data_IF_936233582536
#
_entry.id   IF_936233582536
#
_cell.length_a   1.000
_cell.length_b   1.000
_cell.length_c   1.000
_cell.angle_alpha   90.00
_cell.angle_beta   90.00
_cell.angle_gamma   90.00
#
_symmetry.space_group_name_H-M   'P 1'
#
loop_
_entity.id
_entity.type
_entity.pdbx_description
1 polymer ?
#
# COMPACT_ATOMS: atom_id res chain seq x y z
N UNK A 1 -26.99 -13.60 1.34
CA UNK A 1 -25.93 -13.09 1.59
C UNK A 1 -25.26 -12.20 0.88
N UNK A 2 -25.46 -11.10 1.22
CA UNK A 2 -24.78 -9.66 0.14
C UNK A 2 -23.17 -9.82 1.06
N UNK A 3 -22.60 -9.88 -0.28
CA UNK A 3 -20.94 -10.05 -0.53
C UNK A 3 -20.30 -8.39 -1.54
N UNK A 4 -19.54 -8.17 -0.96
CA UNK A 4 -18.74 -6.72 -1.58
C UNK A 4 -17.44 -7.38 -2.47
N UNK A 5 -17.03 -7.62 -3.63
CA UNK A 5 -16.00 -7.78 -4.10
C UNK A 5 -15.01 -6.63 -4.09
N UNK A 6 -13.88 -6.34 -4.23
CA UNK A 6 -13.07 -4.93 -4.32
C UNK A 6 -11.92 -5.98 -5.43
N UNK A 7 -11.56 -4.99 -6.09
CA UNK A 7 -10.33 -5.11 -7.56
C UNK A 7 -9.70 -3.63 -7.04
N UNK A 8 -8.51 -4.27 -7.67
CA UNK A 8 -7.10 -3.38 -7.52
C UNK A 8 -7.45 -2.27 -7.51
N UNK A 9 -8.17 -2.05 -8.69
CA UNK A 9 -8.54 -0.57 -9.09
C UNK A 9 -9.76 0.48 -8.25
N UNK A 10 -9.70 -0.04 -6.83
CA UNK A 10 -10.83 0.08 -6.31
C UNK A 10 -12.68 0.23 -6.22
N UNK A 11 -12.89 -0.53 -7.78
CA UNK A 11 -14.02 -0.25 -8.24
C UNK A 11 -14.77 -1.76 -6.98
N UNK A 12 -16.01 -1.35 -6.63
CA UNK A 12 -16.82 -2.86 -6.04
C UNK A 12 -18.04 -3.47 -6.86
N UNK A 13 -17.89 -4.21 -6.56
CA UNK A 13 -19.17 -5.25 -6.60
C UNK A 13 -19.61 -5.77 -6.04
N UNK A 14 -21.12 -5.50 -5.46
CA UNK A 14 -21.88 -5.87 -4.84
C UNK A 14 -22.54 -7.21 -5.11
N UNK A 15 -22.92 -8.68 -4.90
CA UNK A 15 -23.57 -9.91 -4.83
C UNK A 15 -24.37 -10.25 -4.29
N UNK A 16 -25.99 -10.32 -4.31
CA UNK A 16 -26.49 -10.81 -3.59
C UNK A 16 -26.70 -12.73 -3.96
N UNK A 17 -26.05 -13.47 -2.95
CA UNK A 17 -25.52 -14.60 -3.46
C UNK A 17 -26.30 -15.55 -2.13
N UNK A 18 -26.87 -16.82 -2.52
CA UNK A 18 -27.29 -17.99 -1.26
C UNK A 18 -26.30 -18.25 -0.73
N UNK A 19 -25.90 -18.67 0.84
CA UNK A 19 -24.56 -19.09 1.49
C UNK A 19 -24.31 -20.47 1.16
N UNK A 20 -25.17 -21.11 0.54
CA UNK A 20 -24.73 -22.74 -0.20
C UNK A 20 -24.65 -22.87 -1.41
N UNK A 21 -24.34 -21.55 -2.31
CA UNK A 21 -23.90 -21.64 -3.92
C UNK A 21 -22.07 -21.78 -3.66
N UNK A 22 -22.08 -22.50 -4.86
CA UNK A 22 -20.56 -23.54 -4.70
C UNK A 22 -20.10 -22.19 -5.45
N UNK A 23 -18.50 -22.26 -5.44
CA UNK A 23 -17.56 -20.51 -5.50
C UNK A 23 -17.83 -20.47 -7.06
N UNK A 24 -17.61 -21.51 -8.23
CA UNK A 24 -17.55 -21.50 -9.47
C UNK A 24 -19.23 -21.05 -9.88
N UNK A 25 -20.42 -20.73 -9.19
CA UNK A 25 -21.39 -20.11 -9.82
C UNK A 25 -21.29 -18.54 -9.40
N UNK A 26 -20.60 -18.37 -8.28
CA UNK A 26 -20.23 -16.70 -7.70
C UNK A 26 -18.98 -16.36 -8.88
N UNK A 27 -18.25 -17.00 -9.27
CA UNK A 27 -17.38 -16.29 -10.11
C UNK A 27 -18.04 -16.42 -11.44
N UNK A 28 -18.60 -16.89 -11.75
CA UNK A 28 -19.75 -16.82 -13.32
C UNK A 28 -20.68 -15.77 -13.21
N UNK A 29 -21.00 -15.21 -12.04
CA UNK A 29 -21.94 -14.00 -11.36
C UNK A 29 -21.02 -13.11 -11.85
N UNK A 30 -19.92 -12.88 -11.02
CA UNK A 30 -18.54 -11.90 -11.21
C UNK A 30 -18.00 -11.63 -12.54
N UNK A 31 -18.20 -12.45 -13.49
CA UNK A 31 -17.78 -12.78 -14.33
C UNK A 31 -18.64 -11.88 -15.71
N UNK A 32 -20.06 -11.92 -15.25
CA UNK A 32 -21.02 -11.11 -16.13
C UNK A 32 -20.84 -9.35 -15.66
N UNK A 33 -20.44 -9.05 -14.26
CA UNK A 33 -20.72 -7.96 -13.63
C UNK A 33 -18.95 -7.06 -13.56
N UNK A 34 -18.03 -7.67 -13.23
CA UNK A 34 -16.72 -7.14 -13.49
C UNK A 34 -15.91 -7.11 -15.25
N UNK A 35 -16.70 -8.32 -15.84
CA UNK A 35 -15.91 -8.40 -17.32
C UNK A 35 -14.62 -9.37 -17.31
N UNK A 36 -14.16 -9.58 -16.45
CA UNK A 36 -13.16 -10.77 -16.00
C UNK A 36 -13.49 -11.99 -15.78
N UNK A 37 -13.12 -12.58 -16.88
CA UNK A 37 -13.32 -14.20 -17.25
C UNK A 37 -12.43 -14.65 -16.04
N UNK A 38 -13.57 -15.94 -15.75
CA UNK A 38 -13.51 -16.94 -14.69
C UNK A 38 -11.60 -17.28 -14.06
N UNK A 39 -11.63 -17.78 -15.70
CA UNK A 39 -10.22 -18.12 -15.41
C UNK A 39 -9.23 -17.11 -14.99
N UNK A 40 -9.38 -16.67 -15.09
CA UNK A 40 -8.36 -14.90 -14.52
C UNK A 40 -8.52 -14.50 -13.38
N UNK A 41 -10.15 -14.99 -12.95
CA UNK A 41 -10.36 -14.19 -11.44
C UNK A 41 -9.47 -15.22 -10.05
N UNK A 42 -8.88 -14.19 -9.22
CA UNK A 42 -8.53 -14.72 -8.28
C UNK A 42 -8.99 -13.87 -6.97
N UNK A 43 -10.03 -14.56 -6.38
CA UNK A 43 -10.69 -14.13 -5.15
C UNK A 43 -9.69 -14.49 -3.89
N UNK A 44 -9.45 -13.39 -3.05
CA UNK A 44 -9.65 -13.89 -1.71
C UNK A 44 -10.43 -13.19 -0.64
N UNK A 45 -10.10 -14.05 0.76
CA UNK A 45 -10.66 -13.51 1.69
C UNK A 45 -9.61 -13.64 3.13
N UNK A 46 -9.76 -12.61 3.98
CA UNK A 46 -8.45 -12.22 5.07
C UNK A 46 -7.25 -12.75 5.06
N UNK A 47 -6.78 -12.82 3.07
CA UNK A 47 -5.45 -12.95 2.71
C UNK A 47 -5.23 -14.83 2.43
N UNK A 48 -6.38 -15.27 2.75
CA UNK A 48 -6.71 -16.75 2.18
C UNK A 48 -7.45 -16.69 0.74
N UNK A 49 -6.37 -17.24 -0.13
CA UNK A 49 -7.41 -17.51 -1.63
C UNK A 49 -7.98 -18.60 -1.55
N UNK A 50 -9.57 -18.25 -1.91
CA UNK A 50 -10.54 -19.08 -2.15
C UNK A 50 -9.77 -20.36 -3.69
N UNK A 51 -9.97 -21.24 -3.43
CA UNK A 51 -9.06 -21.99 -4.66
C UNK A 51 -10.09 -23.85 -4.94
N UNK A 52 -11.64 -23.65 -3.87
CA UNK A 52 -11.99 -24.83 -4.28
C UNK A 52 -13.42 -24.75 -4.69
N UNK A 53 -13.50 -25.11 -6.13
CA UNK A 53 -14.63 -24.00 -6.31
C UNK A 53 -16.15 -24.89 -6.38
N UNK A 54 -15.77 -26.24 -5.54
CA UNK A 54 -16.77 -27.40 -4.99
C UNK A 54 -17.59 -26.69 -4.17
N UNK A 55 -16.57 -26.26 -3.25
CA UNK A 55 -16.87 -25.88 -1.79
C UNK A 55 -17.56 -24.57 -1.87
N UNK A 56 -18.95 -24.45 -1.20
CA UNK A 56 -19.84 -23.51 -0.77
C UNK A 56 -19.24 -22.09 -0.02
N UNK A 57 -19.61 -20.98 -0.37
CA UNK A 57 -19.19 -20.00 0.63
C UNK A 57 -19.10 -19.75 1.77
N UNK A 58 -20.42 -20.47 2.46
CA UNK A 58 -20.64 -20.97 3.33
C UNK A 58 -19.23 -21.92 4.23
N UNK A 59 -18.76 -23.00 3.49
CA UNK A 59 -17.86 -23.83 3.62
C UNK A 59 -16.32 -23.21 3.99
N UNK A 60 -16.22 -22.13 2.47
CA UNK A 60 -15.17 -21.70 2.87
C UNK A 60 -14.99 -20.29 3.75
N UNK A 61 -15.95 -20.15 4.94
CA UNK A 61 -15.91 -19.12 6.32
C UNK A 61 -16.24 -17.67 5.75
N UNK A 62 -16.37 -17.53 4.15
CA UNK A 62 -16.66 -16.34 4.01
C UNK A 62 -18.67 -15.70 4.83
N UNK A 63 -18.66 -14.80 5.46
CA UNK A 63 -19.41 -14.46 6.25
C UNK A 63 -20.47 -13.51 5.42
N UNK A 64 -21.72 -13.06 5.82
CA UNK A 64 -22.76 -11.90 5.51
C UNK A 64 -21.82 -10.68 5.40
N UNK A 65 -21.78 -10.04 4.56
CA UNK A 65 -21.19 -8.44 4.24
C UNK A 65 -19.59 -8.32 4.14
N UNK A 66 -19.45 -9.56 3.70
CA UNK A 66 -17.63 -10.04 3.97
C UNK A 66 -17.21 -9.23 2.65
N UNK A 67 -16.15 -8.48 3.02
CA UNK A 67 -15.39 -7.87 1.51
C UNK A 67 -14.07 -8.95 1.18
N UNK A 68 -14.12 -9.07 -0.02
CA UNK A 68 -13.50 -10.19 -0.76
C UNK A 68 -12.49 -9.33 -2.01
N UNK A 69 -11.11 -9.55 -2.27
CA UNK A 69 -10.71 -9.19 -2.94
C UNK A 69 -10.65 -10.28 -4.01
N UNK A 70 -10.99 -9.34 -5.23
CA UNK A 70 -10.90 -9.51 -6.82
C UNK A 70 -9.35 -9.44 -7.72
N UNK A 71 -8.83 -10.18 -7.82
CA UNK A 71 -7.75 -9.88 -8.70
C UNK A 71 -8.09 -10.27 -9.84
N UNK A 72 -7.20 -9.54 -11.10
CA UNK A 72 -7.47 -10.16 -12.43
C UNK A 72 -5.71 -10.62 -12.57
N UNK A 73 -5.53 -11.77 -12.91
CA UNK A 73 -4.43 -12.40 -12.95
C UNK A 73 -4.43 -13.08 -14.33
N UNK A 74 -3.12 -13.08 -15.04
CA UNK A 74 -2.60 -13.26 -16.24
C UNK A 74 -1.97 -14.60 -17.00
N UNK A 75 -2.42 -15.59 -17.79
CA UNK A 75 -1.21 -16.80 -17.98
C UNK A 75 -0.17 -16.16 -18.21
N UNK A 76 1.19 -15.91 -17.73
CA UNK A 76 2.38 -15.38 -18.85
C UNK A 76 2.79 -17.11 -19.56
N UNK A 77 3.67 -16.59 -20.61
CA UNK A 77 4.12 -17.48 -21.57
C UNK A 77 4.79 -18.79 -20.39
N UNK A 78 5.53 -18.38 -19.31
CA UNK A 78 5.85 -19.66 -18.51
C UNK A 78 5.05 -20.16 -17.58
N UNK A 79 3.53 -20.86 -17.86
CA UNK A 79 2.63 -21.17 -17.32
C UNK A 79 1.93 -20.95 -15.63
N UNK A 80 2.51 -19.72 -15.21
CA UNK A 80 2.49 -18.67 -14.11
C UNK A 80 1.47 -17.65 -13.89
N UNK A 81 0.25 -18.28 -13.00
CA UNK A 81 -0.64 -16.93 -13.36
C UNK A 81 -0.30 -15.68 -12.28
N UNK A 82 0.22 -14.48 -12.95
CA UNK A 82 0.61 -13.22 -12.34
C UNK A 82 -0.36 -12.07 -12.04
N UNK A 83 -0.73 -11.49 -11.24
CA UNK A 83 -1.56 -10.27 -10.95
C UNK A 83 -1.11 -9.14 -12.61
N UNK A 84 -2.58 -8.89 -12.87
CA UNK A 84 -2.27 -8.02 -14.43
C UNK A 84 -1.34 -6.89 -14.01
N UNK A 85 -1.67 -6.37 -12.83
CA UNK A 85 -0.63 -4.88 -12.47
C UNK A 85 0.67 -4.82 -12.23
N UNK A 86 0.78 -6.28 -11.88
CA UNK A 86 2.15 -6.48 -11.41
C UNK A 86 3.15 -6.40 -12.85
N UNK A 87 2.30 -7.55 -14.13
CA UNK A 87 3.13 -7.74 -14.93
C UNK A 87 3.09 -6.46 -15.94
N UNK A 88 1.73 -5.47 -15.56
CA UNK A 88 2.15 -4.00 -16.11
C UNK A 88 3.31 -3.42 -16.18
N UNK A 89 3.24 -3.14 -14.60
CA UNK A 89 5.04 -2.51 -14.03
C UNK A 89 5.77 -3.00 -14.24
N UNK A 90 5.88 -4.28 -14.51
CA UNK A 90 7.43 -5.51 -14.93
C UNK A 90 8.00 -4.53 -16.05
N UNK A 91 6.75 -4.94 -16.90
CA UNK A 91 6.75 -4.37 -18.58
C UNK A 91 6.88 -2.83 -18.69
N UNK A 92 6.55 -2.07 -18.06
CA UNK A 92 6.49 -0.51 -17.59
C UNK A 92 8.63 -0.43 -17.24
N UNK A 93 8.86 -1.33 -16.10
CA UNK A 93 10.07 -0.93 -15.62
C UNK A 93 11.26 -1.45 -16.88
N UNK A 94 11.16 -2.37 -17.89
CA UNK A 94 11.46 -3.07 -18.57
C UNK A 94 11.49 -2.30 -19.77
N UNK A 95 10.62 -0.87 -20.19
CA UNK A 95 10.61 -0.13 -21.17
C UNK A 95 11.51 0.99 -20.84
N UNK A 96 12.00 1.38 -19.44
CA UNK A 96 12.41 2.21 -19.20
C UNK A 96 14.18 1.96 -18.87
N UNK A 97 14.90 2.11 -19.45
CA UNK A 97 16.48 1.57 -19.52
C UNK A 97 17.48 2.64 -18.08
N UNK A 98 16.88 3.51 -17.16
CA UNK A 98 17.24 4.43 -16.59
C UNK A 98 16.63 3.90 -15.26
N UNK A 99 15.77 3.35 -15.29
CA UNK A 99 15.31 3.22 -13.65
C UNK A 99 15.70 2.01 -13.42
N UNK A 100 15.53 0.80 -14.95
CA UNK A 100 16.38 -0.50 -14.76
C UNK A 100 17.54 -0.69 -14.69
N UNK A 101 18.69 0.58 -14.63
CA UNK A 101 20.37 0.98 -14.54
C UNK A 101 20.29 1.18 -12.62
N UNK A 102 19.24 2.34 -12.70
CA UNK A 102 19.10 2.13 -11.08
C UNK A 102 18.60 1.22 -9.92
N UNK A 103 17.73 0.03 -10.74
CA UNK A 103 17.55 -0.78 -10.11
C UNK A 103 18.69 -2.06 -9.66
N UNK A 104 19.64 -2.06 -11.04
CA UNK A 104 20.54 -2.82 -11.13
C UNK A 104 21.84 -2.57 -9.73
N UNK A 105 21.67 -1.13 -9.29
CA UNK A 105 22.99 -0.80 -8.69
C UNK A 105 22.29 -0.96 -7.28
N UNK A 106 20.89 -0.31 -6.75
CA UNK A 106 19.96 -0.29 -5.74
C UNK A 106 19.97 -1.80 -5.37
N UNK A 107 19.14 -3.16 -6.01
CA UNK A 107 18.29 -3.67 -5.98
C UNK A 107 18.63 -5.11 -6.99
N UNK A 108 19.87 -5.36 -7.13
CA UNK A 108 20.16 -6.52 -7.84
C UNK A 108 19.03 -7.90 -8.24
N UNK A 109 18.81 -8.15 -7.58
CA UNK A 109 18.07 -9.29 -7.05
C UNK A 109 16.37 -8.89 -7.60
N UNK A 110 15.62 -7.69 -7.06
CA UNK A 110 14.72 -7.15 -8.19
C UNK A 110 14.92 -6.88 -10.02
N UNK A 111 15.82 -6.37 -10.40
CA UNK A 111 16.15 -6.25 -11.65
C UNK A 111 16.62 -7.52 -12.32
N UNK A 112 16.68 -8.69 -11.58
CA UNK A 112 17.11 -9.82 -12.51
C UNK A 112 15.86 -10.33 -12.18
N UNK A 113 14.67 -10.37 -11.18
CA UNK A 113 13.31 -10.69 -11.50
C UNK A 113 12.41 -10.09 -12.59
N UNK A 114 12.78 -8.85 -12.85
CA UNK A 114 12.09 -7.99 -13.83
C UNK A 114 12.66 -8.32 -15.22
N UNK A 115 13.51 -9.08 -15.18
CA UNK A 115 14.56 -9.29 -16.73
C UNK A 115 14.25 -10.69 -17.11
N UNK A 116 13.84 -11.98 -16.42
CA UNK A 116 13.51 -12.81 -16.18
C UNK A 116 12.37 -14.13 -15.62
N UNK A 117 12.00 -13.42 -14.33
CA UNK A 117 11.14 -13.95 -13.93
C UNK A 117 9.95 -13.64 -13.39
N UNK A 118 8.75 -13.26 -13.81
CA UNK A 118 7.84 -12.36 -13.44
C UNK A 118 6.81 -12.65 -12.22
N UNK A 119 6.72 -14.39 -11.70
CA UNK A 119 6.50 -14.83 -11.26
C UNK A 119 7.25 -14.12 -9.84
N UNK A 120 8.74 -14.30 -9.61
CA UNK A 120 9.31 -13.80 -8.82
C UNK A 120 9.48 -12.35 -8.55
N UNK A 121 8.87 -11.52 -9.48
CA UNK A 121 9.22 -10.25 -9.18
C UNK A 121 7.76 -10.29 -8.88
N UNK A 122 6.37 -10.25 -8.87
CA UNK A 122 5.19 -10.28 -8.19
C UNK A 122 5.28 -10.37 -6.49
N UNK A 123 6.22 -11.88 -6.34
CA UNK A 123 6.57 -12.15 -5.02
C UNK A 123 7.31 -11.03 -4.01
N UNK A 124 8.08 -10.46 -5.09
CA UNK A 124 8.95 -9.41 -4.05
C UNK A 124 8.08 -8.08 -4.16
N UNK A 125 7.67 -7.70 -4.93
CA UNK A 125 6.44 -6.61 -5.00
C UNK A 125 5.54 -6.81 -3.75
N UNK A 126 5.16 -7.87 -3.52
CA UNK A 126 4.00 -8.15 -2.43
C UNK A 126 4.55 -7.79 -1.50
N UNK A 127 5.82 -8.60 -1.17
CA UNK A 127 6.42 -8.19 -0.10
C UNK A 127 6.64 -6.87 0.75
N UNK A 128 7.38 -6.43 -0.63
CA UNK A 128 7.77 -5.06 -0.20
C UNK A 128 6.49 -3.79 0.11
N UNK A 129 5.37 -4.20 -0.85
CA UNK A 129 3.70 -3.87 -0.16
C UNK A 129 3.52 -3.94 1.11
N UNK A 130 3.44 -5.11 1.58
CA UNK A 130 3.13 -5.59 2.99
C UNK A 130 4.40 -4.87 3.88
N UNK A 131 5.11 -4.88 3.58
CA UNK A 131 6.16 -3.66 4.89
C UNK A 131 5.99 -2.92 4.75
N UNK A 132 5.84 -1.82 3.48
CA UNK A 132 5.60 -0.46 3.34
C UNK A 132 4.04 -0.12 3.82
N UNK A 133 3.47 -0.94 3.96
CA UNK A 133 1.70 -0.62 4.44
C UNK A 133 1.98 -0.88 6.02
N UNK A 134 2.68 -1.68 6.59
CA UNK A 134 3.16 -1.91 8.17
C UNK A 134 3.27 -0.99 8.60
N UNK A 135 4.44 -0.57 8.19
CA UNK A 135 5.53 1.02 8.55
C UNK A 135 4.26 2.39 8.49
N UNK A 136 4.13 2.43 7.44
CA UNK A 136 2.75 3.30 6.85
C UNK A 136 2.00 3.61 8.21
N UNK A 137 1.44 2.35 8.57
CA UNK A 137 0.04 2.01 9.56
C UNK A 137 0.97 2.36 11.10
N UNK A 138 1.77 1.58 11.10
CA UNK A 138 2.77 2.21 12.78
C UNK A 138 2.80 3.55 12.62
N UNK A 139 3.60 4.48 11.64
CA UNK A 139 3.86 5.43 11.55
C UNK A 139 2.39 6.37 11.99
N UNK A 140 1.10 5.94 11.47
CA UNK A 140 -0.07 6.70 11.19
C UNK A 140 -0.78 6.48 12.57
N UNK A 141 -0.49 5.25 13.51
CA UNK A 141 -0.89 5.27 15.04
C UNK A 141 -0.02 6.15 15.80
N UNK A 142 1.83 6.07 15.41
CA UNK A 142 2.19 7.34 16.73
C UNK A 142 2.02 8.53 16.45
N UNK A 143 1.16 9.16 15.31
CA UNK A 143 0.56 10.58 14.48
C UNK A 143 -0.60 10.52 15.50
N UNK A 144 -1.19 9.46 15.51
CA UNK A 144 -2.83 9.45 16.38
C UNK A 144 -2.49 9.37 17.54
N UNK A 145 -1.65 8.97 18.12
CA UNK A 145 -1.21 8.74 19.73
C UNK A 145 -0.79 10.54 20.24
N UNK A 146 0.27 10.77 19.38
CA UNK A 146 0.48 12.27 19.71
C UNK A 146 -0.82 13.42 19.22
N UNK A 147 -1.89 12.92 18.49
CA UNK A 147 -2.56 13.79 18.28
C UNK A 147 -4.08 13.46 19.46
N UNK A 148 -4.08 12.52 19.92
CA UNK A 148 -5.40 12.07 20.77
C UNK A 148 -5.32 12.42 22.15
N UNK A 149 -3.98 13.18 22.87
CA UNK A 149 -4.00 13.96 23.92
C UNK A 149 -3.63 15.39 23.51
N UNK A 150 -4.69 16.02 22.88
CA UNK A 150 -4.67 17.56 22.84
C UNK A 150 -4.44 18.54 24.38
N UNK A 151 -4.49 17.70 25.25
CA UNK A 151 -3.97 18.44 26.38
C UNK A 151 -2.74 17.88 26.79
N UNK A 152 -1.62 17.03 26.21
CA UNK A 152 -0.50 16.93 26.93
C UNK A 152 0.28 18.16 27.15
N UNK A 153 0.90 18.35 28.26
CA UNK A 153 1.61 19.44 28.78
C UNK A 153 2.84 19.00 27.85
N UNK A 154 3.35 17.38 28.11
CA UNK A 154 4.50 17.55 27.51
C UNK A 154 4.42 17.63 25.67
N UNK A 155 3.22 17.33 25.14
CA UNK A 155 3.62 17.55 23.66
C UNK A 155 3.31 19.20 23.48
N UNK A 156 2.43 19.74 24.01
CA UNK A 156 2.55 20.88 24.05
C UNK A 156 3.75 21.86 24.05
N UNK A 157 4.34 21.42 25.32
CA UNK A 157 5.64 21.85 25.71
C UNK A 157 6.67 21.59 24.61
N UNK A 158 6.78 20.60 24.29
CA UNK A 158 7.38 20.00 22.90
C UNK A 158 7.34 20.93 21.60
N UNK A 159 6.05 21.24 21.37
CA UNK A 159 5.78 22.02 20.04
C UNK A 159 6.41 23.32 20.62
N UNK A 160 6.10 24.14 22.27
CA UNK A 160 6.42 25.48 21.82
C UNK A 160 7.98 25.39 22.04
N UNK A 161 8.78 24.47 22.65
CA UNK A 161 10.17 24.87 23.12
C UNK A 161 10.61 24.26 21.21
N UNK A 162 10.07 23.69 20.05
CA UNK A 162 10.52 23.46 18.82
C UNK A 162 10.23 24.89 18.30
N UNK A 163 9.16 25.48 18.40
CA UNK A 163 8.68 26.90 17.83
C UNK A 163 9.70 27.73 18.39
N UNK A 164 9.76 28.29 19.73
CA UNK A 164 10.62 29.45 20.64
C UNK A 164 12.36 28.74 19.91
N UNK A 165 12.69 27.89 19.45
CA UNK A 165 14.25 27.86 18.99
C UNK A 165 14.35 28.12 17.64
N UNK A 166 13.28 27.93 17.06
CA UNK A 166 12.93 28.41 15.24
C UNK A 166 12.86 30.11 15.47
N UNK A 167 11.94 30.52 16.37
CA UNK A 167 12.16 31.84 16.29
C UNK A 167 13.58 32.73 16.67
N UNK A 168 13.97 32.02 18.02
CA UNK A 168 15.34 32.33 17.92
C UNK A 168 16.44 32.57 16.96
N UNK A 169 16.32 31.21 15.95
CA UNK A 169 16.99 30.67 15.11
C UNK A 169 17.20 31.90 14.07
N UNK A 170 15.82 31.98 13.54
CA UNK A 170 15.10 33.12 12.98
C UNK A 170 15.19 34.16 12.74
N UNK A 171 15.15 34.87 14.38
CA UNK A 171 15.92 36.52 14.75
C UNK A 171 17.03 36.52 14.47
N UNK A 172 17.75 35.18 15.13
CA UNK A 172 19.37 35.75 14.56
C UNK A 172 19.95 35.19 13.75
N UNK A 173 19.04 34.45 12.80
CA UNK A 173 19.37 34.72 11.00
C UNK A 173 19.05 36.01 10.80
N UNK A 174 18.20 36.43 11.10
CA UNK A 174 17.61 37.78 10.73
C UNK A 174 18.80 39.28 11.32
N UNK A 175 19.32 39.07 12.05
CA UNK A 175 20.06 39.72 12.95
C UNK A 175 21.27 39.48 12.47
N UNK A 176 21.97 38.41 11.77
CA UNK A 176 23.41 38.27 11.45
C UNK A 176 23.60 39.04 9.54
N UNK A 177 21.76 39.24 8.91
CA UNK A 177 21.44 39.10 7.99
C UNK A 177 21.51 40.71 7.59
N UNK A 178 20.60 41.46 8.97
CA UNK A 178 20.37 43.12 8.42
C UNK A 178 21.62 43.91 9.44
N UNK A 179 22.06 43.42 10.69
CA UNK A 179 22.96 44.36 11.76
C UNK A 179 23.86 43.17 11.74
N UNK A 180 25.82 43.80 11.28
CA UNK A 180 26.44 43.06 12.08
C UNK A 180 26.97 44.28 13.16
N UNK A 181 26.86 45.49 13.46
CA UNK A 181 27.16 45.85 14.77
C UNK A 181 26.41 46.14 15.97
N UNK A 182 26.53 45.42 16.83
CA UNK A 182 26.54 45.80 18.27
C UNK A 182 26.50 44.35 18.89
N UNK A 183 28.17 44.32 18.97
CA UNK A 183 28.97 43.29 20.20
C UNK A 183 29.28 44.64 20.87
N UNK A 184 28.19 45.53 22.20
CA UNK A 184 28.79 46.13 22.62
C UNK A 184 28.67 46.43 24.16
N UNK A 185 30.08 46.03 24.61
CA UNK A 185 29.99 45.61 25.97
C UNK A 185 29.33 46.04 27.07
N UNK A 186 28.92 45.80 27.76
CA UNK A 186 28.40 45.86 29.08
C UNK A 186 29.33 46.34 29.76
N UNK A 187 28.87 47.90 30.69
CA UNK A 187 30.11 48.64 31.65
C UNK A 187 28.79 49.04 32.76
N UNK A 188 29.19 48.34 34.10
CA UNK A 188 28.25 48.93 34.97
C UNK A 188 29.21 50.38 35.53
N UNK A 189 28.59 51.34 35.69
CA UNK A 189 28.38 52.07 37.03
C UNK A 189 27.60 52.86 37.54
#
# INVERSE_FOLDING_TARGET
>A
MELTFVNDLGHSFDVEIDPNMELENVMALLEAESGIPVSEQHISHDGRHLNDPKATIQQLGVTDKAILLLRRTVANPAGAAVPQDDEMMRLQLLGDPSLMRELRESQPELAHAVEHDPARFSELLRLTKERQYEAELAQQREIASLNADPFDVEAQRKIEEAIRQQAILENMAHALEYSPESFGRVTML
#
